data_IF_480102567225
#
_entry.id   IF_480102567225
#
_cell.length_a   1.000
_cell.length_b   1.000
_cell.length_c   1.000
_cell.angle_alpha   90.00
_cell.angle_beta   90.00
_cell.angle_gamma   90.00
#
_symmetry.space_group_name_H-M   'P 1'
#
loop_
_entity.id
_entity.type
_entity.pdbx_description
1 polymer ?
#
# COMPACT_ATOMS: atom_id res chain seq x y z
N UNK A 1 -11.98 -24.39 13.67
CA UNK A 1 -10.17 -25.00 13.17
C UNK A 1 -10.52 -25.56 11.92
N UNK A 2 -9.86 -24.79 10.99
CA UNK A 2 -9.22 -25.35 9.64
C UNK A 2 -8.30 -25.06 9.01
N UNK A 3 -7.21 -25.99 8.72
CA UNK A 3 -5.99 -25.61 8.27
C UNK A 3 -6.66 -26.36 6.84
N UNK A 4 -5.97 -26.27 5.68
CA UNK A 4 -6.40 -26.11 4.17
C UNK A 4 -4.92 -26.57 3.43
N UNK A 5 -4.28 -27.35 2.82
CA UNK A 5 -3.48 -27.81 1.71
C UNK A 5 -3.80 -27.84 0.22
N UNK A 6 -3.28 -26.96 -0.21
CA UNK A 6 -3.64 -27.44 -1.74
C UNK A 6 -2.74 -28.56 -2.36
N UNK A 7 -3.15 -28.56 -4.06
CA UNK A 7 -2.62 -29.11 -4.75
C UNK A 7 -0.96 -29.25 -5.28
N UNK A 8 -0.03 -30.35 -4.85
CA UNK A 8 1.00 -30.25 -5.40
C UNK A 8 1.10 -29.60 -7.05
N UNK A 9 2.27 -28.28 -7.05
CA UNK A 9 2.69 -27.89 -7.79
C UNK A 9 4.13 -27.88 -8.48
N UNK A 10 4.27 -28.20 -9.36
CA UNK A 10 6.14 -27.90 -9.85
C UNK A 10 6.54 -26.50 -10.02
N UNK A 11 7.40 -26.63 -9.50
CA UNK A 11 8.71 -25.25 -9.56
C UNK A 11 9.98 -25.18 -9.83
N UNK A 12 9.96 -26.43 -10.78
CA UNK A 12 11.65 -26.34 -11.34
C UNK A 12 11.99 -25.47 -11.57
N UNK A 13 11.93 -24.68 -11.75
CA UNK A 13 12.79 -23.26 -12.68
C UNK A 13 13.22 -22.55 -11.03
N UNK A 14 12.45 -22.37 -10.39
CA UNK A 14 12.38 -21.65 -9.02
C UNK A 14 13.66 -22.50 -8.13
N UNK A 15 12.99 -23.98 -8.14
CA UNK A 15 14.28 -25.46 -7.54
C UNK A 15 15.63 -24.96 -7.98
N UNK A 16 15.36 -24.97 -9.59
CA UNK A 16 16.76 -25.11 -10.02
C UNK A 16 17.74 -23.69 -10.01
N UNK A 17 17.07 -22.83 -9.91
CA UNK A 17 17.93 -21.17 -9.25
C UNK A 17 18.20 -21.29 -7.77
N UNK A 18 17.46 -21.42 -7.56
CA UNK A 18 17.56 -21.77 -5.47
C UNK A 18 18.47 -23.07 -5.44
N UNK A 19 18.91 -24.12 -5.55
CA UNK A 19 19.53 -25.32 -5.23
C UNK A 19 19.07 -25.80 -4.59
N UNK A 20 17.33 -26.04 -4.74
CA UNK A 20 16.33 -27.17 -3.91
C UNK A 20 16.44 -28.36 -3.92
N UNK A 21 16.38 -29.32 -3.32
CA UNK A 21 16.16 -30.59 -3.84
C UNK A 21 14.89 -31.46 -4.01
N UNK A 22 13.52 -30.48 -3.88
CA UNK A 22 12.58 -30.95 -4.45
C UNK A 22 12.11 -29.86 -5.30
N UNK A 23 11.47 -30.04 -6.21
CA UNK A 23 10.98 -28.60 -7.43
C UNK A 23 9.27 -28.96 -7.19
N UNK A 24 8.89 -29.69 -5.98
CA UNK A 24 7.25 -29.95 -6.20
C UNK A 24 7.20 -29.41 -4.61
N UNK A 25 6.16 -28.40 -4.52
CA UNK A 25 5.70 -28.33 -3.18
C UNK A 25 4.50 -28.29 -3.28
N UNK A 26 3.65 -27.47 -2.15
CA UNK A 26 2.10 -27.68 -1.86
C UNK A 26 2.13 -26.33 -0.73
N UNK A 27 1.49 -25.51 -0.38
CA UNK A 27 0.89 -24.64 0.60
C UNK A 27 -0.13 -24.80 1.54
N UNK A 28 0.59 -24.68 2.59
CA UNK A 28 -0.61 -25.10 3.94
C UNK A 28 -0.83 -23.72 4.34
N UNK A 29 -2.14 -23.70 4.93
CA UNK A 29 -2.06 -22.32 5.13
C UNK A 29 -3.86 -22.54 6.29
N UNK A 30 -4.58 -21.85 6.72
CA UNK A 30 -5.66 -21.78 7.79
C UNK A 30 -6.07 -20.70 7.94
N UNK A 31 -7.38 -20.62 8.34
CA UNK A 31 -8.49 -19.53 9.10
C UNK A 31 -7.34 -17.73 9.88
N UNK A 32 -6.84 -18.89 10.79
CA UNK A 32 -5.94 -17.73 11.56
C UNK A 32 -4.68 -18.54 11.35
N UNK A 33 -3.24 -17.17 11.55
CA UNK A 33 -1.92 -17.53 11.68
C UNK A 33 -1.74 -18.59 12.84
N UNK A 34 -2.45 -18.38 14.23
CA UNK A 34 -1.99 -19.06 15.03
C UNK A 34 -2.51 -20.59 15.10
N UNK A 35 -3.44 -20.58 13.66
CA UNK A 35 -3.91 -22.50 14.12
C UNK A 35 -2.85 -23.29 13.08
N UNK A 36 -2.35 -21.81 12.00
CA UNK A 36 -1.68 -22.44 10.81
C UNK A 36 -0.13 -22.99 11.58
N UNK A 37 0.69 -21.95 12.65
CA UNK A 37 1.43 -22.28 13.56
C UNK A 37 1.21 -23.65 14.36
N UNK A 38 0.58 -23.75 15.58
CA UNK A 38 0.10 -24.96 16.10
C UNK A 38 -0.26 -26.07 15.38
N UNK A 39 -1.06 -26.50 13.91
CA UNK A 39 -0.53 -27.21 12.94
C UNK A 39 0.60 -27.61 12.62
N UNK A 40 1.58 -26.63 12.24
CA UNK A 40 2.80 -26.22 11.30
C UNK A 40 4.06 -27.29 12.20
N UNK A 41 3.93 -26.76 13.47
CA UNK A 41 4.66 -27.45 15.13
C UNK A 41 4.31 -28.91 14.98
N UNK A 42 2.92 -28.54 15.10
CA UNK A 42 2.62 -30.72 14.66
C UNK A 42 3.42 -31.44 13.93
N UNK A 43 3.16 -31.13 12.82
CA UNK A 43 4.18 -31.31 11.39
C UNK A 43 5.20 -31.08 11.95
N UNK A 44 6.28 -31.03 12.40
CA UNK A 44 7.32 -30.91 12.50
C UNK A 44 8.23 -30.02 11.42
N UNK A 45 7.16 -28.66 11.37
CA UNK A 45 7.55 -27.94 10.32
C UNK A 45 8.51 -26.19 11.23
N UNK A 46 9.33 -26.08 10.61
CA UNK A 46 10.33 -24.91 11.53
C UNK A 46 9.50 -23.49 11.11
N UNK A 47 9.26 -22.65 12.60
CA UNK A 47 8.42 -21.19 12.32
C UNK A 47 9.21 -20.50 11.50
N UNK A 48 10.39 -20.44 11.50
CA UNK A 48 11.39 -19.50 10.28
C UNK A 48 10.40 -19.94 8.86
N UNK A 49 10.02 -21.02 8.51
CA UNK A 49 9.74 -21.24 7.10
C UNK A 49 7.96 -20.56 6.96
N UNK A 50 7.50 -20.01 7.76
CA UNK A 50 6.60 -19.19 7.11
C UNK A 50 7.06 -18.11 6.99
N UNK A 51 5.94 -17.58 5.67
CA UNK A 51 6.10 -16.61 4.44
C UNK A 51 5.03 -15.94 4.76
N UNK A 52 5.28 -14.64 3.81
CA UNK A 52 4.34 -13.11 4.55
C UNK A 52 3.71 -13.06 5.10
N UNK A 53 4.46 -13.13 6.42
CA UNK A 53 3.82 -12.86 7.50
C UNK A 53 3.37 -11.19 7.56
N UNK A 54 3.31 -10.28 6.63
CA UNK A 54 3.30 -9.34 6.64
C UNK A 54 1.93 -8.81 5.49
N UNK A 55 1.21 -9.66 5.16
CA UNK A 55 0.13 -9.64 4.65
C UNK A 55 -1.11 -11.05 4.25
N UNK A 56 -2.19 -11.42 4.00
CA UNK A 56 -2.78 -12.10 3.94
C UNK A 56 -2.73 -13.28 3.55
N UNK A 57 -1.60 -13.07 2.32
CA UNK A 57 -1.36 -14.49 1.32
C UNK A 57 -0.10 -15.65 2.98
N UNK A 58 0.07 -15.53 3.84
CA UNK A 58 0.98 -15.95 4.80
C UNK A 58 0.37 -17.38 4.70
N UNK A 59 1.36 -18.00 4.60
CA UNK A 59 1.14 -20.07 4.50
C UNK A 59 2.53 -20.79 4.87
N UNK A 60 2.87 -21.69 4.67
CA UNK A 60 3.85 -22.57 4.92
C UNK A 60 4.06 -23.28 3.51
N UNK A 61 5.36 -23.40 3.01
CA UNK A 61 6.04 -24.02 1.79
C UNK A 61 5.90 -25.52 2.23
N UNK A 62 5.03 -27.08 1.46
CA UNK A 62 5.15 -28.12 2.51
C UNK A 62 5.34 -29.48 1.26
N UNK A 63 6.65 -29.66 1.51
CA UNK A 63 6.91 -30.81 0.37
C UNK A 63 6.03 -32.27 0.17
N UNK A 64 5.61 -32.90 -0.75
CA UNK A 64 4.75 -34.06 -1.08
C UNK A 64 4.60 -34.80 0.34
N UNK A 65 6.27 -35.29 0.80
CA UNK A 65 5.68 -35.93 2.25
C UNK A 65 4.78 -35.17 3.13
N UNK A 66 5.04 -34.59 3.48
CA UNK A 66 4.76 -33.31 4.49
C UNK A 66 3.03 -32.37 4.27
N UNK A 67 2.78 -32.89 2.65
CA UNK A 67 1.62 -32.47 1.84
C UNK A 67 0.46 -34.11 2.82
N UNK A 68 1.17 -35.18 2.31
CA UNK A 68 0.27 -36.46 2.75
C UNK A 68 0.46 -36.53 4.67
N UNK A 69 1.28 -35.85 4.93
CA UNK A 69 1.04 -35.81 6.79
C UNK A 69 0.29 -34.95 6.94
N UNK A 70 -0.14 -34.04 6.11
CA UNK A 70 -0.93 -32.95 6.50
C UNK A 70 -2.71 -33.69 6.77
N UNK A 71 -2.64 -33.94 5.16
CA UNK A 71 -4.01 -34.87 5.34
C UNK A 71 -4.45 -35.89 6.62
N UNK A 72 -3.27 -36.80 6.79
CA UNK A 72 -3.53 -37.48 7.32
C UNK A 72 -3.92 -37.23 8.66
N UNK A 73 -3.07 -35.74 9.26
CA UNK A 73 -3.18 -35.25 10.40
C UNK A 73 -4.71 -34.34 10.10
N UNK A 74 -5.41 -34.52 9.06
CA UNK A 74 -7.27 -33.51 9.13
C UNK A 74 -6.95 -32.05 8.36
N UNK A 75 -5.61 -32.36 7.77
CA UNK A 75 -5.68 -30.77 7.08
C UNK A 75 -7.18 -30.95 5.42
N UNK A 76 -7.77 -29.90 5.70
CA UNK A 76 -8.65 -30.03 4.10
C UNK A 76 -8.10 -29.45 2.95
N UNK A 77 -7.90 -30.71 1.87
CA UNK A 77 -7.97 -30.56 0.56
C UNK A 77 -8.76 -29.33 -0.07
N UNK A 78 -7.88 -28.56 -0.57
CA UNK A 78 -8.63 -27.32 -1.53
C UNK A 78 -7.43 -27.40 -2.88
N UNK A 79 -8.70 -27.09 -3.74
CA UNK A 79 -8.14 -26.49 -5.12
C UNK A 79 -7.16 -25.72 -5.38
N UNK A 80 -6.88 -24.79 -6.18
CA UNK A 80 -5.92 -23.51 -6.56
C UNK A 80 -7.42 -22.49 -6.37
N UNK A 81 -8.66 -22.95 -6.99
CA UNK A 81 -9.64 -22.33 -6.76
C UNK A 81 -10.15 -21.70 -5.35
N UNK A 82 -10.53 -22.63 -4.37
CA UNK A 82 -10.78 -22.90 -2.91
C UNK A 82 -9.59 -22.11 -2.35
N UNK A 83 -8.38 -22.36 -2.28
CA UNK A 83 -7.02 -21.34 -2.02
C UNK A 83 -7.56 -20.03 -2.47
N UNK A 84 -7.51 -19.44 -3.90
CA UNK A 84 -7.84 -18.27 -3.90
C UNK A 84 -9.10 -17.43 -3.78
N UNK A 85 -10.31 -18.33 -3.38
CA UNK A 85 -11.10 -18.07 -2.39
C UNK A 85 -11.20 -17.54 -1.15
N UNK A 86 -10.12 -18.32 -0.41
CA UNK A 86 -9.57 -18.44 1.07
C UNK A 86 -9.17 -16.94 1.02
N UNK A 87 -7.91 -16.79 -0.05
CA UNK A 87 -7.14 -15.66 0.27
C UNK A 87 -7.89 -14.54 0.00
N UNK A 88 -9.06 -14.37 -0.86
CA UNK A 88 -10.19 -12.89 -1.03
C UNK A 88 -10.57 -13.42 0.32
N UNK A 89 -11.23 -13.86 0.85
CA UNK A 89 -11.84 -14.07 2.11
C UNK A 89 -10.92 -13.15 3.02
N UNK A 90 -9.65 -14.06 3.32
CA UNK A 90 -8.62 -13.09 4.05
C UNK A 90 -8.57 -12.01 4.09
N UNK A 91 -8.23 -11.47 2.71
CA UNK A 91 -8.22 -9.90 2.33
C UNK A 91 -9.46 -9.63 2.57
N UNK A 92 -10.63 -9.61 2.31
CA UNK A 92 -11.79 -8.96 3.07
C UNK A 92 -11.88 -8.81 4.02
N UNK A 93 -11.68 -9.52 5.10
CA UNK A 93 -11.26 -10.07 6.38
C UNK A 93 -10.65 -8.81 6.73
N UNK A 94 -9.21 -8.78 6.52
CA UNK A 94 -7.84 -7.42 6.81
C UNK A 94 -8.63 -6.53 6.17
N UNK A 95 -9.45 -6.20 5.90
CA UNK A 95 -9.82 -4.52 5.31
C UNK A 95 -11.12 -4.19 6.26
N UNK A 96 -11.92 -5.43 7.07
CA UNK A 96 -12.80 -4.98 8.31
C UNK A 96 -12.40 -4.80 9.94
N UNK A 97 -10.94 -4.73 10.28
CA UNK A 97 -10.54 -4.43 11.14
C UNK A 97 -11.26 -2.69 11.99
N UNK A 98 -12.38 -2.51 11.92
CA UNK A 98 -12.79 -1.69 12.90
C UNK A 98 -13.86 -0.92 12.22
N UNK A 99 -15.15 -0.42 12.07
CA UNK A 99 -15.63 1.15 11.65
C UNK A 99 -14.82 1.77 12.37
N UNK A 100 -13.70 2.60 12.39
CA UNK A 100 -13.44 3.75 12.73
C UNK A 100 -14.62 5.04 12.47
N UNK A 101 -14.74 5.39 13.76
CA UNK A 101 -15.44 6.74 14.00
C UNK A 101 -14.71 7.78 13.98
N UNK A 102 -14.65 8.81 13.76
CA UNK A 102 -14.44 10.33 13.40
C UNK A 102 -15.06 11.42 13.04
N UNK A 103 -14.71 12.86 14.21
CA UNK A 103 -15.33 13.95 13.98
C UNK A 103 -14.41 15.16 13.31
N UNK A 104 -14.98 16.43 12.66
CA UNK A 104 -13.73 17.18 12.98
C UNK A 104 -14.41 17.94 11.56
N UNK A 105 -13.88 18.87 10.93
CA UNK A 105 -13.96 19.90 9.89
C UNK A 105 -13.55 19.73 8.36
N UNK A 106 -14.07 19.86 7.42
CA UNK A 106 -13.78 19.50 6.26
C UNK A 106 -12.59 20.85 6.11
N UNK A 107 -11.56 20.52 5.64
CA UNK A 107 -10.69 21.37 5.08
C UNK A 107 -10.10 21.43 4.07
N UNK A 108 -10.41 20.68 2.99
CA UNK A 108 -10.25 20.25 1.41
C UNK A 108 -11.25 19.02 0.91
N UNK A 109 -11.89 19.41 -0.02
CA UNK A 109 -12.30 18.39 -1.05
C UNK A 109 -12.01 17.88 -2.07
N UNK A 110 -11.33 16.90 -3.06
CA UNK A 110 -10.88 16.58 -4.27
C UNK A 110 -11.70 16.00 -4.52
N UNK A 111 -12.78 16.27 -5.67
CA UNK A 111 -14.08 15.04 -6.68
C UNK A 111 -13.49 14.76 -7.71
N UNK A 112 -13.24 13.91 -7.83
CA UNK A 112 -12.75 13.16 -9.33
C UNK A 112 -14.00 12.08 -9.62
N UNK A 113 -13.94 11.70 -10.86
CA UNK A 113 -14.67 11.09 -11.37
C UNK A 113 -14.16 9.66 -11.66
N UNK A 114 -15.06 8.37 -11.69
CA UNK A 114 -14.89 6.94 -11.81
C UNK A 114 -14.31 6.57 -13.36
N UNK A 115 -14.13 5.68 -13.90
CA UNK A 115 -13.90 5.72 -15.34
C UNK A 115 -15.45 5.31 -15.92
N UNK A 116 -16.47 4.70 -15.13
CA UNK A 116 -17.65 5.00 -15.61
C UNK A 116 -18.33 6.36 -15.50
N UNK A 117 -17.83 7.25 -15.33
CA UNK A 117 -18.35 8.33 -15.06
C UNK A 117 -18.94 9.16 -13.53
N UNK A 118 -18.94 7.97 -12.68
CA UNK A 118 -19.94 8.81 -11.22
C UNK A 118 -18.95 9.54 -10.33
N UNK A 119 -19.20 10.20 -9.66
CA UNK A 119 -18.31 11.51 -9.06
C UNK A 119 -18.03 10.56 -7.22
N UNK A 120 -17.17 10.59 -7.11
CA UNK A 120 -16.15 10.17 -5.73
C UNK A 120 -15.23 11.49 -5.02
N UNK A 121 -15.18 11.38 -4.41
CA UNK A 121 -14.00 12.54 -3.75
C UNK A 121 -13.31 12.03 -2.28
N UNK A 122 -12.65 12.93 -2.07
CA UNK A 122 -11.73 12.32 -1.08
C UNK A 122 -11.61 13.63 -0.15
N UNK A 123 -12.01 13.91 1.27
CA UNK A 123 -12.44 14.56 1.59
C UNK A 123 -11.14 15.01 3.02
N UNK A 124 -10.38 15.85 3.10
CA UNK A 124 -9.72 16.24 4.01
C UNK A 124 -10.13 16.43 5.62
N UNK A 125 -10.84 15.84 6.50
CA UNK A 125 -11.08 16.31 7.60
C UNK A 125 -10.44 16.52 9.14
N UNK A 126 -10.05 17.79 9.07
CA UNK A 126 -9.15 18.24 10.23
C UNK A 126 -10.07 17.90 12.15
N UNK A 127 -9.53 16.54 12.65
CA UNK A 127 -9.87 16.43 13.84
C UNK A 127 -9.05 16.97 15.37
N UNK A 128 -9.18 16.91 16.58
CA UNK A 128 -8.17 17.25 17.13
C UNK A 128 -6.79 16.89 17.47
N UNK A 129 -7.16 15.50 16.87
CA UNK A 129 -5.80 14.76 16.51
C UNK A 129 -4.83 14.64 15.40
N UNK A 130 -5.20 15.61 14.26
CA UNK A 130 -4.81 15.63 13.42
C UNK A 130 -5.60 15.67 11.63
N UNK A 131 -5.39 15.40 11.02
CA UNK A 131 -6.01 15.35 9.70
C UNK A 131 -6.43 14.07 8.99
N UNK A 132 -7.43 13.76 8.48
CA UNK A 132 -7.33 12.33 8.14
C UNK A 132 -8.38 12.38 6.67
N UNK A 133 -7.55 11.69 5.44
CA UNK A 133 -7.98 11.89 4.35
C UNK A 133 -9.15 10.52 4.01
N UNK A 134 -10.74 11.39 3.85
CA UNK A 134 -11.73 10.10 3.74
C UNK A 134 -11.76 10.23 2.06
N UNK A 135 -11.43 9.11 1.98
CA UNK A 135 -12.32 8.16 0.29
C UNK A 135 -13.32 8.12 0.56
N UNK A 136 -13.96 8.63 -0.41
CA UNK A 136 -15.81 9.08 -0.49
C UNK A 136 -16.00 8.14 -1.42
N UNK A 137 -16.86 6.91 -1.13
CA UNK A 137 -16.94 5.92 -2.87
C UNK A 137 -18.31 6.51 -3.58
N UNK A 138 -18.76 6.86 -4.84
CA UNK A 138 -19.69 7.27 -5.26
C UNK A 138 -20.52 6.95 -4.74
N UNK A 139 -21.31 5.89 -4.04
CA UNK A 139 -22.33 5.53 -3.94
C UNK A 139 -23.20 6.99 -2.35
N UNK A 140 -21.88 6.83 -1.81
CA UNK A 140 -21.79 7.63 -0.74
C UNK A 140 -21.79 9.00 -0.87
N UNK A 141 -20.66 9.31 -2.23
CA UNK A 141 -20.77 11.27 -2.56
C UNK A 141 -22.08 11.20 -2.71
N UNK A 142 -22.54 10.32 -3.83
CA UNK A 142 -23.97 10.93 -4.22
C UNK A 142 -25.13 11.42 -2.45
N UNK A 143 -25.42 11.15 -1.96
CA UNK A 143 -25.87 11.06 -0.61
C UNK A 143 -25.25 12.49 0.36
N UNK A 144 -23.68 12.36 0.51
CA UNK A 144 -23.79 13.29 1.43
C UNK A 144 -22.92 14.40 0.38
N UNK A 145 -22.98 14.67 -0.80
CA UNK A 145 -22.47 15.80 -1.25
C UNK A 145 -22.56 17.20 -1.29
N UNK A 146 -23.75 17.44 -0.45
CA UNK A 146 -23.98 18.78 0.19
C UNK A 146 -23.25 19.15 1.89
N UNK A 147 -22.81 17.94 2.03
CA UNK A 147 -21.91 17.71 3.46
C UNK A 147 -20.43 18.27 3.23
N UNK A 148 -19.99 17.91 2.22
CA UNK A 148 -18.67 17.81 1.83
C UNK A 148 -17.90 19.32 0.98
N UNK A 149 -17.94 20.49 1.99
CA UNK A 149 -18.06 21.28 1.82
C UNK A 149 -16.94 22.09 2.60
N UNK A 150 -15.67 22.94 2.42
CA UNK A 150 -14.51 23.51 3.30
C UNK A 150 -15.51 24.00 4.39
N UNK A 151 -15.04 23.90 5.87
CA UNK A 151 -15.53 24.72 6.49
C UNK A 151 -16.38 24.03 7.41
N UNK A 152 -16.97 22.78 6.61
CA UNK A 152 -18.38 21.93 6.94
C UNK A 152 -18.09 21.21 8.73
N UNK A 153 -18.46 21.29 9.45
CA UNK A 153 -18.27 20.23 10.81
C UNK A 153 -19.00 18.90 10.39
N UNK A 154 -18.61 17.76 10.17
CA UNK A 154 -19.14 16.70 9.96
C UNK A 154 -18.27 15.04 10.78
N UNK A 155 -19.46 14.31 11.27
CA UNK A 155 -18.76 12.84 11.62
C UNK A 155 -18.95 11.87 10.68
N UNK A 156 -17.89 11.28 10.65
CA UNK A 156 -18.00 9.92 9.54
C UNK A 156 -17.58 8.51 10.61
N UNK A 157 -17.82 7.44 9.54
CA UNK A 157 -17.75 6.28 10.12
C UNK A 157 -17.01 5.76 8.63
N UNK A 158 -16.08 4.44 9.21
CA UNK A 158 -15.43 3.90 7.93
C UNK A 158 -14.52 2.63 8.36
N UNK A 159 -13.98 2.87 7.11
CA UNK A 159 -12.34 1.34 7.15
C UNK A 159 -11.29 2.24 6.75
N UNK A 160 -10.00 1.47 7.61
CA UNK A 160 -8.78 1.46 7.09
C UNK A 160 -8.46 0.33 5.92
N UNK A 161 -8.08 0.93 4.76
CA UNK A 161 -8.19 0.11 3.98
C UNK A 161 -6.53 -0.10 3.69
N UNK A 162 -5.45 -0.85 3.94
CA UNK A 162 -4.24 -1.23 4.04
C UNK A 162 -3.59 -1.76 2.49
N UNK A 163 -4.18 -2.21 1.56
CA UNK A 163 -4.05 -1.90 0.53
C UNK A 163 -3.35 -1.60 0.08
N UNK A 164 -3.23 -0.07 -0.03
CA UNK A 164 -2.50 1.19 -0.86
C UNK A 164 -1.68 1.51 -0.04
N UNK A 165 -0.44 1.75 -0.72
CA UNK A 165 1.03 2.32 0.41
C UNK A 165 1.11 3.86 0.27
N UNK A 166 0.61 4.60 0.92
CA UNK A 166 0.03 4.78 2.64
C UNK A 166 -1.44 4.26 2.56
N UNK A 167 -1.91 3.57 3.92
CA UNK A 167 -3.33 3.01 3.63
C UNK A 167 -3.99 4.05 3.81
N UNK A 168 -5.54 4.16 3.06
CA UNK A 168 -6.57 4.97 2.91
C UNK A 168 -7.58 4.89 3.85
N UNK A 169 -8.38 5.69 4.27
CA UNK A 169 -9.21 5.54 4.72
C UNK A 169 -10.79 5.86 3.79
N UNK A 170 -11.94 5.15 4.04
CA UNK A 170 -12.93 4.59 3.23
C UNK A 170 -13.77 5.32 4.09
N UNK A 171 -14.68 5.95 4.02
CA UNK A 171 -15.71 6.33 3.90
C UNK A 171 -17.14 5.25 4.18
N UNK A 172 -17.62 4.99 5.28
CA UNK A 172 -18.70 4.16 4.80
C UNK A 172 -20.27 4.89 4.86
N UNK A 173 -20.28 6.38 5.84
CA UNK A 173 -20.67 7.08 6.59
C UNK A 173 -20.50 8.45 6.78
N UNK A 174 -20.90 9.50 6.31
CA UNK A 174 -20.98 11.15 6.14
C UNK A 174 -22.16 11.48 7.19
N UNK A 175 -22.03 12.00 8.04
CA UNK A 175 -23.34 13.11 8.60
C UNK A 175 -22.78 14.37 9.15
N UNK A 176 -23.64 15.57 8.97
CA UNK A 176 -23.48 16.52 10.00
C UNK A 176 -23.38 16.64 10.92
N UNK A 177 -22.42 17.35 11.48
CA UNK A 177 -21.68 17.59 13.33
C UNK A 177 -22.84 18.74 13.75
N UNK A 178 -24.02 18.42 14.66
CA UNK A 178 -24.28 20.30 14.83
C UNK A 178 -23.76 20.72 15.52
N UNK A 179 -23.12 21.74 14.85
CA UNK A 179 -22.35 23.41 15.71
C UNK A 179 -23.02 23.32 16.64
N UNK A 180 -22.31 22.67 17.96
CA UNK A 180 -22.55 23.79 19.14
C UNK A 180 -22.32 25.42 18.95
N UNK A 181 -23.48 26.17 18.38
CA UNK A 181 -22.82 27.91 18.39
C UNK A 181 -22.15 28.41 19.55
N UNK A 182 -20.90 28.90 19.72
CA UNK A 182 -20.83 30.39 20.07
C UNK A 182 -21.65 31.09 20.40
N UNK A 183 -22.03 31.90 21.33
CA UNK A 183 -23.47 32.52 21.23
C UNK A 183 -23.02 33.85 20.47
N UNK A 184 -24.01 34.39 19.46
CA UNK A 184 -23.69 35.29 17.84
C UNK A 184 -23.10 36.63 18.87
N UNK A 185 -23.61 38.13 18.26
CA UNK A 185 -24.00 37.88 16.29
C UNK A 185 -23.31 38.68 15.64
N UNK A 186 -23.85 38.27 14.28
CA UNK A 186 -23.98 39.65 13.06
C UNK A 186 -23.26 38.90 11.72
N UNK A 187 -24.09 38.76 11.31
CA UNK A 187 -23.79 38.94 9.63
C UNK A 187 -23.68 40.19 9.62
N UNK A 188 -23.31 40.53 7.49
CA UNK A 188 -23.70 39.78 6.99
C UNK A 188 -22.55 40.45 5.61
N UNK A 189 -22.13 39.38 4.59
CA UNK A 189 -21.61 40.53 3.34
C UNK A 189 -21.54 39.17 2.24
N UNK A 190 -22.14 39.09 1.27
CA UNK A 190 -22.11 38.58 0.24
C UNK A 190 -20.74 38.36 -0.88
N UNK A 191 -20.26 37.25 -1.41
CA UNK A 191 -19.33 36.95 -2.49
C UNK A 191 -19.36 35.60 -3.45
N UNK A 192 -20.15 36.45 -5.02
CA UNK A 192 -20.63 35.70 -5.77
C UNK A 192 -19.49 34.00 -5.87
N UNK A 193 -20.03 33.48 -6.77
CA UNK A 193 -19.62 31.96 -7.29
C UNK A 193 -18.98 32.19 -8.28
N UNK A 194 -17.18 32.04 -7.73
CA UNK A 194 -15.61 31.87 -8.49
C UNK A 194 -16.36 30.50 -9.56
N UNK A 195 -16.31 31.01 -10.57
CA UNK A 195 -16.15 30.07 -12.20
C UNK A 195 -15.14 29.15 -11.83
N UNK A 196 -15.80 27.73 -12.52
CA UNK A 196 -15.12 26.44 -12.59
C UNK A 196 -14.36 26.86 -13.73
N UNK A 197 -12.75 26.42 -13.38
CA UNK A 197 -11.57 26.25 -15.35
C UNK A 197 -12.05 24.72 -14.79
N UNK A 198 -12.02 23.93 -15.54
CA UNK A 198 -11.46 22.70 -15.91
C UNK A 198 -10.41 22.52 -16.05
N UNK A 199 -9.63 21.50 -16.01
CA UNK A 199 -8.73 20.57 -16.04
C UNK A 199 -7.35 21.05 -14.82
N UNK A 200 -7.58 20.23 -14.11
CA UNK A 200 -6.48 19.46 -13.17
C UNK A 200 -6.94 18.10 -12.37
N UNK A 201 -6.07 17.42 -12.51
CA UNK A 201 -6.18 16.08 -11.91
C UNK A 201 -5.40 16.01 -10.74
N UNK A 202 -5.87 16.29 -9.20
CA UNK A 202 -5.16 15.43 -8.22
C UNK A 202 -5.36 14.65 -7.79
N UNK A 203 -4.27 13.72 -8.47
CA UNK A 203 -4.25 12.44 -7.35
C UNK A 203 -3.84 12.42 -6.36
N UNK A 204 -4.08 11.71 -5.10
CA UNK A 204 -3.85 11.85 -3.49
C UNK A 204 -2.59 12.99 -3.05
N UNK A 205 -3.45 13.28 -2.15
CA UNK A 205 -2.06 13.78 -1.45
C UNK A 205 -1.59 12.85 -0.75
N UNK A 206 -0.01 13.45 -1.10
CA UNK A 206 1.09 12.37 -0.32
C UNK A 206 1.27 12.76 1.06
N UNK A 207 1.37 12.07 2.28
CA UNK A 207 1.57 12.15 3.76
C UNK A 207 2.78 13.26 3.67
N UNK A 208 3.05 14.62 3.59
CA UNK A 208 4.11 15.74 3.44
C UNK A 208 3.28 16.42 4.22
N UNK A 209 4.11 17.22 5.08
CA UNK A 209 3.44 18.42 5.98
C UNK A 209 2.75 19.84 5.72
N UNK A 210 2.37 19.89 4.06
CA UNK A 210 1.67 21.15 3.74
C UNK A 210 0.78 20.51 2.56
N UNK A 211 -0.16 21.23 2.71
CA UNK A 211 -1.33 20.47 1.91
C UNK A 211 -1.12 20.79 0.34
N UNK A 212 0.02 21.36 -0.36
CA UNK A 212 0.69 21.99 -1.37
C UNK A 212 1.89 21.07 -1.68
N UNK A 213 2.90 20.19 -0.34
CA UNK A 213 3.92 19.87 -1.10
C UNK A 213 4.25 19.18 -2.47
N UNK A 214 3.47 18.07 -3.03
CA UNK A 214 3.39 17.51 -3.90
C UNK A 214 3.33 18.57 -5.10
N UNK A 215 2.46 19.10 -5.45
CA UNK A 215 1.99 20.27 -6.48
C UNK A 215 3.35 21.52 -6.43
N UNK A 216 3.96 21.89 -5.03
CA UNK A 216 5.25 22.55 -5.25
C UNK A 216 6.81 22.10 -5.81
N UNK A 217 6.84 20.60 -5.32
CA UNK A 217 7.38 20.45 -5.42
C UNK A 217 7.44 19.63 -6.90
N UNK A 218 6.50 19.27 -7.30
CA UNK A 218 6.38 19.13 -9.15
C UNK A 218 6.60 20.37 -9.71
N UNK A 219 6.08 21.40 -9.56
CA UNK A 219 5.99 22.67 -10.34
C UNK A 219 7.43 22.73 -10.16
N UNK A 220 8.22 23.33 -9.01
CA UNK A 220 9.86 23.53 -8.86
C UNK A 220 10.65 22.74 -9.84
N UNK A 221 9.94 21.59 -9.82
CA UNK A 221 10.70 20.42 -10.59
C UNK A 221 10.27 20.70 -12.38
N UNK A 222 9.24 21.33 -12.78
CA UNK A 222 9.15 21.39 -14.07
C UNK A 222 8.60 20.07 -14.55
N UNK A 223 7.96 19.60 -13.84
CA UNK A 223 6.84 18.03 -14.10
C UNK A 223 8.18 17.16 -14.54
N UNK A 224 9.65 17.46 -14.52
CA UNK A 224 10.94 16.68 -14.84
C UNK A 224 11.31 15.46 -13.38
N UNK A 225 12.18 14.84 -13.75
CA UNK A 225 13.05 13.75 -12.61
C UNK A 225 13.99 14.86 -12.09
N UNK A 226 14.04 15.36 -10.95
CA UNK A 226 14.99 15.65 -10.38
C UNK A 226 16.48 14.97 -9.69
N UNK A 227 16.32 13.94 -10.44
CA UNK A 227 17.97 13.09 -9.80
C UNK A 227 18.70 13.25 -10.57
N UNK A 228 20.17 13.38 -9.69
CA UNK A 228 21.57 14.23 -9.79
C UNK A 228 22.40 13.14 -10.05
N UNK A 229 21.99 11.78 -9.93
CA UNK A 229 22.92 11.00 -9.92
C UNK A 229 22.68 10.21 -9.07
N UNK A 230 22.14 9.82 -8.24
CA UNK A 230 21.65 8.81 -6.98
C UNK A 230 21.26 7.77 -8.13
N UNK A 231 20.14 7.98 -8.94
CA UNK A 231 19.93 6.75 -9.45
C UNK A 231 21.47 5.81 -10.18
N UNK A 232 22.37 6.49 -10.31
CA UNK A 232 23.56 5.84 -11.22
C UNK A 232 22.78 5.17 -12.62
N UNK A 233 21.85 5.59 -13.15
CA UNK A 233 21.72 4.92 -14.60
C UNK A 233 22.33 5.94 -15.55
N UNK A 234 22.98 5.06 -16.46
CA UNK A 234 23.71 5.83 -17.68
C UNK A 234 22.39 6.64 -18.40
N UNK A 235 22.10 8.05 -18.44
CA UNK A 235 20.77 8.63 -18.93
C UNK A 235 22.23 9.46 -20.19
N UNK A 236 22.61 8.53 -21.00
CA UNK A 236 22.97 8.67 -21.98
C UNK A 236 22.99 9.83 -23.34
N UNK A 237 21.10 9.64 -23.71
CA UNK A 237 20.81 10.20 -24.44
C UNK A 237 21.15 12.08 -23.87
N UNK A 238 21.05 11.79 -22.50
CA UNK A 238 20.35 13.31 -21.79
C UNK A 238 21.32 13.71 -20.86
N UNK A 239 23.11 12.99 -21.16
CA UNK A 239 23.63 13.51 -20.75
C UNK A 239 23.73 13.85 -19.01
N UNK A 240 23.51 12.46 -18.70
CA UNK A 240 23.32 11.96 -17.28
C UNK A 240 22.49 12.13 -16.81
N UNK A 241 21.08 13.19 -17.50
CA UNK A 241 20.19 13.44 -16.44
C UNK A 241 19.00 13.28 -16.60
N UNK A 242 17.79 12.30 -16.10
CA UNK A 242 16.70 11.40 -16.16
C UNK A 242 15.61 12.69 -17.17
N UNK A 243 15.07 12.20 -17.94
CA UNK A 243 14.34 13.15 -19.02
C UNK A 243 12.68 12.78 -18.76
N UNK A 244 12.44 12.07 -17.52
CA UNK A 244 11.47 10.94 -17.35
C UNK A 244 10.89 12.14 -17.21
N UNK A 245 9.24 12.84 -17.43
CA UNK A 245 8.12 13.87 -17.61
C UNK A 245 7.01 13.00 -16.77
N UNK A 246 6.33 14.13 -15.82
CA UNK A 246 5.28 13.44 -15.52
C UNK A 246 4.10 13.15 -16.50
N UNK A 247 3.09 12.34 -16.37
CA UNK A 247 2.27 12.50 -17.75
C UNK A 247 3.10 11.88 -19.03
N UNK A 248 4.21 11.64 -19.07
CA UNK A 248 5.00 11.38 -19.85
C UNK A 248 4.84 9.70 -20.47
N UNK A 249 5.38 9.67 -21.89
CA UNK A 249 5.25 7.99 -21.78
C UNK A 249 6.54 7.55 -22.46
N UNK A 250 6.66 6.03 -21.71
CA UNK A 250 8.35 5.78 -21.51
C UNK A 250 8.58 4.71 -22.67
N UNK A 251 7.53 4.59 -23.26
CA UNK A 251 7.48 3.43 -24.33
C UNK A 251 5.72 2.65 -24.70
N UNK A 252 5.93 2.21 -26.44
CA UNK A 252 5.01 1.83 -26.42
C UNK A 252 4.31 0.39 -25.41
N UNK A 253 3.08 0.62 -25.09
CA UNK A 253 2.73 0.03 -24.01
C UNK A 253 2.66 0.24 -23.00
N UNK A 254 3.57 0.75 -22.36
CA UNK A 254 3.88 1.22 -20.61
C UNK A 254 2.67 2.42 -20.40
N UNK A 255 2.39 2.45 -19.63
CA UNK A 255 1.55 3.44 -18.45
C UNK A 255 2.24 4.56 -18.40
N UNK A 256 1.61 5.80 -18.16
CA UNK A 256 2.40 7.27 -18.20
C UNK A 256 2.92 7.19 -16.98
N UNK A 257 4.36 8.16 -17.13
CA UNK A 257 4.99 8.54 -16.06
C UNK A 257 4.60 8.88 -14.82
N UNK A 258 4.26 8.22 -14.11
CA UNK A 258 4.35 8.88 -12.44
C UNK A 258 5.53 9.03 -11.91
N UNK A 259 5.61 10.31 -11.59
CA UNK A 259 6.72 11.14 -10.41
C UNK A 259 6.11 10.88 -9.27
N UNK A 260 6.88 10.54 -8.08
CA UNK A 260 6.93 10.67 -6.95
C UNK A 260 8.03 11.69 -6.24
N UNK A 261 6.93 12.35 -5.22
CA UNK A 261 7.84 13.09 -4.39
C UNK A 261 8.83 12.43 -3.45
N UNK A 262 9.80 12.53 -2.81
CA UNK A 262 10.77 12.25 -1.74
C UNK A 262 12.06 12.80 -1.26
N UNK A 263 12.91 12.57 -0.34
CA UNK A 263 13.99 13.32 0.16
C UNK A 263 14.45 12.98 -1.17
N UNK A 264 16.08 14.05 -1.25
CA UNK A 264 17.43 13.52 -1.81
C UNK A 264 17.98 12.30 -1.54
N UNK A 265 18.26 11.79 -0.49
CA UNK A 265 18.61 10.58 0.32
C UNK A 265 17.60 9.66 0.43
N UNK A 266 17.94 8.71 -0.33
CA UNK A 266 16.98 7.73 -0.58
C UNK A 266 17.32 6.66 0.71
N UNK A 267 18.16 6.79 1.82
CA UNK A 267 17.88 6.27 3.74
C UNK A 267 17.32 6.40 4.02
N UNK A 268 16.64 8.41 3.87
CA UNK A 268 15.94 8.95 5.00
C UNK A 268 14.40 8.25 5.14
N UNK A 269 14.11 7.44 6.47
CA UNK A 269 13.26 6.55 6.69
C UNK A 269 11.95 7.44 6.23
N UNK A 270 10.82 6.51 5.68
CA UNK A 270 9.66 7.24 5.16
C UNK A 270 8.92 8.59 6.29
N UNK A 271 8.91 7.45 7.75
CA UNK A 271 8.02 8.30 9.01
C UNK A 271 9.34 10.02 8.98
N UNK A 272 10.39 10.23 8.70
CA UNK A 272 11.16 11.61 9.20
C UNK A 272 10.39 12.57 7.68
N UNK A 273 10.72 11.26 5.82
CA UNK A 273 10.73 12.00 5.14
C UNK A 273 8.92 12.60 5.17
N UNK A 274 7.92 12.21 5.84
CA UNK A 274 6.57 12.84 5.93
C UNK A 274 6.77 14.06 6.37
N UNK A 275 7.32 14.08 7.46
CA UNK A 275 7.70 15.52 8.05
C UNK A 275 8.45 16.56 7.49
N UNK A 276 8.77 16.66 6.58
CA UNK A 276 10.05 17.57 5.47
C UNK A 276 9.16 18.39 5.07
N UNK A 277 9.80 19.43 4.88
CA UNK A 277 9.16 20.60 3.93
C UNK A 277 9.34 20.40 2.37
N UNK A 278 8.59 20.80 1.72
CA UNK A 278 8.90 20.74 0.37
C UNK A 278 9.57 21.31 -0.01
N UNK A 279 11.13 22.51 -0.08
CA UNK A 279 12.42 22.43 -0.36
C UNK A 279 13.46 21.14 0.21
N UNK A 280 13.01 20.14 0.92
CA UNK A 280 13.73 19.32 1.44
C UNK A 280 13.43 17.65 0.27
N UNK A 281 12.58 17.86 -0.12
CA UNK A 281 12.13 17.13 -1.43
C UNK A 281 12.25 17.09 -2.47
N UNK A 282 12.12 16.30 -3.35
CA UNK A 282 12.83 16.62 -4.52
C UNK A 282 11.65 15.99 -5.74
N UNK A 283 11.28 15.64 -6.92
CA UNK A 283 10.80 14.93 -7.84
C UNK A 283 11.48 13.73 -8.61
N UNK A 284 11.34 12.14 -8.23
CA UNK A 284 11.53 11.01 -8.79
C UNK A 284 11.10 10.49 -10.01
N UNK A 285 11.66 9.87 -11.40
CA UNK A 285 10.50 8.77 -11.37
C UNK A 285 10.79 7.73 -11.00
N UNK A 286 9.73 6.50 -10.90
CA UNK A 286 9.97 5.11 -10.35
C UNK A 286 10.98 4.44 -10.60
N UNK A 287 11.90 4.46 -11.53
CA UNK A 287 12.48 3.82 -12.19
C UNK A 287 14.38 4.52 -11.29
N UNK A 288 14.22 5.83 -11.12
CA UNK A 288 15.77 6.60 -10.77
C UNK A 288 15.55 6.45 -9.28
N UNK A 289 14.04 6.19 -8.44
CA UNK A 289 13.84 6.30 -6.67
C UNK A 289 14.19 4.50 -6.54
N UNK A 290 13.70 3.71 -7.44
CA UNK A 290 14.09 2.43 -6.95
C UNK A 290 15.12 1.40 -7.16
N UNK A 291 16.59 2.79 -8.03
CA UNK A 291 17.56 1.70 -8.25
C UNK A 291 18.37 2.92 -7.27
N UNK A 292 17.96 4.05 -6.97
CA UNK A 292 18.76 4.37 -5.75
C UNK A 292 18.28 4.35 -4.11
N UNK A 293 17.41 3.51 -4.03
CA UNK A 293 16.57 2.93 -2.59
C UNK A 293 17.89 2.19 -2.48
N UNK A 294 17.74 0.90 -4.03
CA UNK A 294 18.41 -0.31 -4.19
C UNK A 294 20.10 -0.23 -3.60
N UNK A 295 20.88 1.09 -4.28
CA UNK A 295 22.24 1.43 -4.11
C UNK A 295 22.57 1.35 -2.68
N UNK A 296 21.43 2.23 -1.37
CA UNK A 296 21.57 2.66 -0.55
C UNK A 296 21.39 1.94 0.66
N UNK A 297 20.74 0.59 0.02
CA UNK A 297 20.98 -0.37 1.13
C UNK A 297 22.37 -0.89 1.42
N UNK A 298 22.54 -1.03 2.82
CA UNK A 298 24.14 -1.51 2.54
C UNK A 298 24.23 -3.02 2.16
N UNK A 299 25.04 -3.47 1.85
CA UNK A 299 25.67 -4.71 1.17
C UNK A 299 25.53 -5.70 1.96
N UNK A 300 24.45 -6.43 2.21
CA UNK A 300 24.35 -7.62 3.01
C UNK A 300 25.39 -8.60 3.00
N UNK A 301 26.43 -8.32 2.96
CA UNK A 301 27.53 -9.39 2.63
C UNK A 301 27.46 -10.48 3.92
N UNK A 302 26.40 -11.29 3.01
CA UNK A 302 25.88 -12.59 3.87
C UNK A 302 27.49 -13.34 4.52
N UNK A 303 28.19 -12.86 5.63
CA UNK A 303 29.36 -13.84 6.35
C UNK A 303 28.54 -15.01 6.03
N UNK A 304 29.01 -15.96 5.30
CA UNK A 304 28.93 -17.52 5.02
C UNK A 304 29.60 -18.11 6.38
N UNK A 305 28.19 -18.48 6.76
CA UNK A 305 28.50 -19.26 8.14
C UNK A 305 29.02 -19.79 7.96
N UNK A 306 30.29 -20.63 8.58
CA UNK A 306 31.09 -21.78 8.17
C UNK A 306 30.07 -23.29 8.01
N UNK A 307 30.41 -24.40 7.55
CA UNK A 307 29.46 -24.81 7.41
C UNK A 307 29.29 -26.01 8.77
N UNK A 308 28.92 -26.64 9.63
CA UNK A 308 28.20 -27.10 10.31
C UNK A 308 28.98 -28.20 10.24
N UNK A 309 30.30 -29.06 10.52
CA UNK A 309 30.84 -30.21 10.39
C UNK A 309 29.89 -31.05 10.46
N UNK A 310 29.79 -32.41 9.34
CA UNK A 310 28.27 -33.14 9.44
C UNK A 310 29.33 -34.00 10.46
N UNK A 311 28.28 -34.10 11.43
CA UNK A 311 28.47 -35.88 11.83
C UNK A 311 26.82 -36.28 12.05
N UNK A 312 27.14 -37.70 11.44
CA UNK A 312 26.09 -38.48 11.69
C UNK A 312 24.27 -38.09 10.74
N UNK A 313 25.09 -38.21 9.30
CA UNK A 313 24.03 -39.14 7.93
C UNK A 313 23.58 -40.42 8.61
N UNK A 314 22.35 -40.67 8.35
CA UNK A 314 21.80 -42.27 9.00
C UNK A 314 22.44 -42.93 10.09
N UNK A 315 21.11 -42.71 11.02
CA UNK A 315 21.05 -43.56 12.30
C UNK A 315 19.15 -43.61 12.64
N UNK A 316 18.20 -44.89 12.10
CA UNK A 316 17.28 -45.26 12.08
C UNK A 316 16.22 -44.10 12.29
#
# INVERSE_FOLDING_TARGET
>A
MTVYVDEITDYGDVARRRGLRSTQWAHLTADTPEELHDFAARLGLKRAWFQNADNYRWHYDVTPSKRAAALRAGAREIDRRGLAALMAARRAAGSTAGVVTGSGTVTAVDVCTTDQGEPWAVAAVKGTLGTVACHVPAALYQQCAALLVVGAPVAFSGRMDDRPTPPVFVAVEITATASTPPAGPSAPASAEPAKASPDVVPLAAPIFGNANGWADVMQRAGEQCECTGQCGLNHRRTGGRCDARHGGYGGKGCPPIRLEVAPEDPTVPEHVAARMTSDQLMAWCGKCRAVAVSKSKPAVRGKKAPPPQSDALFAL
#
